data_IF_243526323592
#
_entry.id   IF_243526323592
#
_cell.length_a   1.000
_cell.length_b   1.000
_cell.length_c   1.000
_cell.angle_alpha   90.00
_cell.angle_beta   90.00
_cell.angle_gamma   90.00
#
_symmetry.space_group_name_H-M   'P 1'
#
loop_
_entity.id
_entity.type
_entity.pdbx_description
1 polymer ?
#
# COMPACT_ATOMS: atom_id res chain seq x y z
N UNK A 1 -19.45 -1.60 -10.13
CA UNK A 1 -19.35 -0.12 -9.56
C UNK A 1 -18.40 0.11 -8.28
N UNK A 2 -17.00 -0.73 -8.32
CA UNK A 2 -16.23 -0.85 -7.30
C UNK A 2 -15.91 0.52 -6.95
N UNK A 3 -16.47 0.82 -5.33
CA UNK A 3 -16.07 2.10 -4.73
C UNK A 3 -14.40 1.90 -4.15
N UNK A 4 -13.75 2.45 -5.20
CA UNK A 4 -12.12 3.17 -5.10
C UNK A 4 -12.57 3.34 -3.35
N UNK A 5 -12.52 2.92 -2.15
CA UNK A 5 -12.47 3.91 -0.91
C UNK A 5 -10.73 4.56 -1.10
N UNK A 6 -11.36 5.70 -0.20
CA UNK A 6 -10.26 6.73 -0.52
C UNK A 6 -9.09 6.59 -0.04
N UNK A 7 -7.92 6.55 -0.03
CA UNK A 7 -6.65 5.91 0.60
C UNK A 7 -6.94 6.68 1.96
N UNK A 8 -6.63 5.87 3.11
CA UNK A 8 -6.65 6.31 3.98
C UNK A 8 -5.16 6.93 5.00
N UNK A 9 -4.41 7.71 5.05
CA UNK A 9 -3.44 8.24 5.12
C UNK A 9 -2.92 8.25 6.40
N UNK A 10 -3.75 7.88 7.36
CA UNK A 10 -3.60 7.85 9.04
C UNK A 10 -3.08 5.92 9.22
N UNK A 11 -3.88 5.15 8.55
CA UNK A 11 -3.54 3.93 8.48
C UNK A 11 -3.17 3.09 7.07
N UNK A 12 -1.89 3.40 6.55
CA UNK A 12 -1.65 2.93 5.56
C UNK A 12 -1.93 1.34 4.86
N UNK A 13 -1.66 1.03 5.98
CA UNK A 13 -1.40 -0.84 6.01
C UNK A 13 -3.14 -1.80 5.79
N UNK A 14 -4.54 -0.65 5.73
CA UNK A 14 -5.28 -0.87 5.39
C UNK A 14 -5.98 -1.81 4.51
N UNK A 15 -6.72 -2.86 4.24
CA UNK A 15 -6.80 -3.37 3.53
C UNK A 15 -7.61 -2.50 2.06
N UNK A 16 -7.52 -2.53 1.03
CA UNK A 16 -8.01 -2.00 0.21
C UNK A 16 -6.98 -0.59 -0.26
N UNK A 17 -6.29 -0.46 0.96
CA UNK A 17 -5.34 0.53 0.71
C UNK A 17 -4.49 0.47 -0.56
N UNK A 18 -3.48 1.48 -0.86
CA UNK A 18 -2.59 1.23 -2.13
C UNK A 18 -1.00 1.72 -1.23
N UNK A 19 -0.09 1.04 -1.14
CA UNK A 19 1.11 0.87 -0.99
C UNK A 19 2.17 1.18 -1.96
N UNK A 20 3.39 1.91 -1.71
CA UNK A 20 4.67 1.57 -2.48
C UNK A 20 5.51 0.78 -2.27
N UNK A 21 5.95 -0.69 -3.02
CA UNK A 21 7.51 -1.49 -2.47
C UNK A 21 8.27 -1.67 -3.31
N UNK A 22 9.65 -1.65 -2.82
CA UNK A 22 10.74 -1.91 -3.66
C UNK A 22 10.27 -3.36 -4.05
N UNK A 23 10.49 -3.28 -5.35
CA UNK A 23 10.02 -5.14 -5.99
C UNK A 23 11.67 -4.87 -7.35
N UNK A 24 12.68 -5.32 -7.24
CA UNK A 24 14.08 -4.89 -7.76
C UNK A 24 14.67 -3.29 -8.00
N UNK A 25 14.78 -3.31 -8.85
CA UNK A 25 15.31 -1.73 -8.52
C UNK A 25 14.05 -0.82 -8.80
N UNK A 26 12.76 -1.03 -8.84
CA UNK A 26 11.63 -0.28 -8.89
C UNK A 26 10.66 -0.21 -8.09
N UNK A 27 10.29 1.13 -7.76
CA UNK A 27 8.83 1.07 -6.53
C UNK A 27 7.91 0.66 -7.31
N UNK A 28 7.22 -0.09 -6.62
CA UNK A 28 6.08 -0.41 -7.80
C UNK A 28 5.06 0.05 -6.38
N UNK A 29 3.37 0.45 -7.16
CA UNK A 29 1.94 0.42 -6.29
C UNK A 29 1.64 -1.10 -6.05
N UNK A 30 1.06 -1.48 -5.26
CA UNK A 30 0.55 -2.23 -5.26
C UNK A 30 -0.76 -2.20 -3.84
N UNK A 31 -1.97 -3.00 -4.16
CA UNK A 31 -2.89 -2.98 -2.98
C UNK A 31 -2.87 -3.62 -2.22
N UNK A 32 -3.24 -3.36 -0.90
CA UNK A 32 -3.24 -4.26 0.09
C UNK A 32 -4.28 -4.95 0.37
N UNK A 33 -4.54 -6.40 0.28
CA UNK A 33 -5.56 -7.26 0.44
C UNK A 33 -5.56 -8.30 1.68
N UNK A 34 -4.67 -8.14 2.75
CA UNK A 34 -4.42 -8.55 3.77
C UNK A 34 -3.58 -8.54 4.56
N UNK A 35 -3.74 -7.98 6.24
CA UNK A 35 -2.98 -7.58 6.86
C UNK A 35 -2.51 -8.59 8.14
N UNK A 36 -1.46 -8.67 8.67
CA UNK A 36 -1.15 -9.56 9.51
C UNK A 36 -0.32 -8.53 10.34
N UNK A 37 0.56 -8.88 11.59
CA UNK A 37 0.52 -8.41 12.33
C UNK A 37 1.99 -7.86 11.50
N UNK A 38 2.93 -8.66 11.48
CA UNK A 38 4.14 -8.10 10.99
C UNK A 38 4.59 -7.81 9.01
N UNK A 39 3.41 -8.36 8.57
CA UNK A 39 3.44 -8.64 7.24
C UNK A 39 2.17 -8.02 6.36
N UNK A 40 1.88 -7.94 5.22
CA UNK A 40 0.51 -7.83 4.42
C UNK A 40 0.97 -8.50 3.34
N UNK A 41 -0.29 -8.81 2.80
CA UNK A 41 -0.44 -9.42 1.58
C UNK A 41 -0.98 -8.30 0.59
N UNK A 42 0.09 -8.04 -0.76
CA UNK A 42 0.03 -7.06 -1.32
C UNK A 42 -0.40 -7.57 -3.24
N UNK A 43 -1.14 -6.80 -3.56
CA UNK A 43 -1.62 -7.32 -5.25
C UNK A 43 -0.52 -7.17 -5.96
N UNK A 44 -0.05 -8.30 -7.12
CA UNK A 44 1.01 -7.94 -7.97
C UNK A 44 0.38 -7.66 -9.18
N UNK A 45 1.36 -7.65 -10.22
CA UNK A 45 0.63 -7.31 -11.62
C UNK A 45 0.12 -8.90 -11.89
N UNK A 46 0.75 -9.94 -11.90
CA UNK A 46 0.98 -11.40 -12.01
C UNK A 46 0.69 -12.45 -10.68
N UNK A 47 1.12 -11.90 -9.75
CA UNK A 47 0.76 -12.82 -8.60
C UNK A 47 0.37 -11.86 -7.13
N UNK A 48 0.34 -12.54 -6.03
CA UNK A 48 0.06 -11.80 -4.89
C UNK A 48 1.53 -12.46 -3.81
N UNK A 49 1.63 -10.96 -3.31
CA UNK A 49 2.83 -11.33 -2.36
C UNK A 49 2.61 -11.08 -1.28
N UNK A 50 3.47 -11.80 -0.05
CA UNK A 50 3.84 -11.34 1.22
C UNK A 50 5.25 -10.35 1.43
N UNK A 51 4.86 -9.17 2.00
CA UNK A 51 5.89 -8.51 2.67
C UNK A 51 5.94 -7.90 3.90
N UNK A 52 6.74 -7.36 4.39
CA UNK A 52 7.17 -6.65 5.83
C UNK A 52 6.49 -5.67 5.69
N UNK A 53 5.94 -5.07 6.47
CA UNK A 53 5.57 -3.73 6.94
C UNK A 53 6.65 -2.69 7.28
N UNK A 54 7.68 -3.04 7.60
CA UNK A 54 9.06 -2.64 7.19
C UNK A 54 9.77 -2.52 5.81
N UNK A 55 9.04 -3.35 4.98
CA UNK A 55 9.82 -2.89 3.42
C UNK A 55 9.09 -1.97 3.04
N UNK A 56 7.43 -1.75 3.29
CA UNK A 56 6.56 -1.01 2.68
C UNK A 56 6.51 0.45 3.17
N UNK A 57 6.38 1.34 1.84
CA UNK A 57 6.59 2.69 1.78
C UNK A 57 4.63 3.23 1.92
N UNK A 58 4.02 3.84 2.34
CA UNK A 58 2.78 4.70 2.59
C UNK A 58 2.82 5.86 1.34
N UNK A 59 1.58 5.72 0.50
CA UNK A 59 1.46 6.73 -0.62
C UNK A 59 1.55 8.29 -0.20
N UNK A 60 2.80 8.81 -0.17
CA UNK A 60 2.77 10.11 0.32
C UNK A 60 2.09 10.77 -0.66
N UNK A 61 2.07 10.89 -1.98
CA UNK A 61 1.23 11.65 -2.78
C UNK A 61 -0.18 11.81 -2.71
N UNK A 62 -0.81 10.84 -1.83
CA UNK A 62 -2.33 10.60 -1.20
C UNK A 62 -2.57 11.38 -0.02
N UNK A 63 -1.25 11.87 0.73
CA UNK A 63 -1.23 12.61 1.60
C UNK A 63 -1.54 14.40 1.05
N UNK A 64 -2.54 14.38 1.62
CA UNK A 64 -2.76 15.96 1.51
C UNK A 64 -1.91 16.78 1.99
N UNK A 65 -0.83 17.70 1.95
CA UNK A 65 -0.30 18.28 2.89
C UNK A 65 -0.72 19.33 2.77
N UNK A 66 -0.72 19.91 4.37
CA UNK A 66 -1.54 21.13 4.78
C UNK A 66 -0.55 22.09 3.18
N UNK A 67 -1.49 22.92 2.81
CA UNK A 67 -0.75 24.14 2.20
C UNK A 67 -0.72 25.10 3.75
N UNK A 68 0.88 25.45 3.31
CA UNK A 68 1.34 26.92 4.27
C UNK A 68 1.09 27.92 3.14
#
# INVERSE_FOLDING_TARGET
MESQEAYDPDNPFKVGNSLCWLHGDNYRVAEVLEVEADRVRLSGMTATYWRSKKSLLPRLDKRRLPRR
#
